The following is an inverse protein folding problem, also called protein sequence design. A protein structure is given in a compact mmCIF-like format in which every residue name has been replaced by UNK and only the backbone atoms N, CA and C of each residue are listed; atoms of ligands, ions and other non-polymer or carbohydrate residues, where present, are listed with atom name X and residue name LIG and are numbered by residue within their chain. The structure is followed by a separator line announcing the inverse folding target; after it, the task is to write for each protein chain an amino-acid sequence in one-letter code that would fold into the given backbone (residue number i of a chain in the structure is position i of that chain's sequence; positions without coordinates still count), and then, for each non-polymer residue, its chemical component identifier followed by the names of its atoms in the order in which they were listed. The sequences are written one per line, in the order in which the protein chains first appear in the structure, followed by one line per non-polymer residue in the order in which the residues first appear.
data_IF_624621733925
#
_entry.id   IF_624621733925
#
_cell.length_a   1.000
_cell.length_b   1.000
_cell.length_c   1.000
_cell.angle_alpha   90.00
_cell.angle_beta   90.00
_cell.angle_gamma   90.00
#
_symmetry.space_group_name_H-M   'P 1'
#
loop_
_entity.id
_entity.type
_entity.pdbx_description
1 polymer ?
#
# COMPACT_ATOMS: atom_id res chain seq x y z
N UNK A 1 34.32 -13.91 67.49
CA UNK A 1 34.50 -13.79 66.15
C UNK A 1 32.99 -13.48 65.82
N UNK A 2 32.56 -12.40 65.02
CA UNK A 2 30.93 -11.82 65.06
C UNK A 2 31.26 -11.85 63.63
N UNK A 3 30.85 -12.98 62.74
CA UNK A 3 30.64 -12.77 61.22
C UNK A 3 29.70 -11.63 60.79
N UNK A 4 30.30 -10.48 60.07
CA UNK A 4 29.34 -9.91 59.46
C UNK A 4 28.72 -10.09 58.22
N UNK A 5 27.21 -10.30 57.98
CA UNK A 5 26.87 -10.70 57.40
C UNK A 5 26.74 -9.37 56.36
N UNK A 6 27.06 -9.31 55.25
CA UNK A 6 27.48 -8.33 54.24
C UNK A 6 26.09 -8.17 53.90
N UNK A 7 24.98 -7.44 54.10
CA UNK A 7 24.01 -7.22 53.34
C UNK A 7 24.18 -6.43 52.03
N UNK A 8 23.87 -7.54 50.97
CA UNK A 8 23.43 -7.08 49.72
C UNK A 8 23.03 -5.84 49.09
N UNK A 9 22.92 -4.41 49.09
CA UNK A 9 22.27 -3.73 48.24
C UNK A 9 21.79 -3.54 46.76
N UNK A 10 20.50 -4.87 46.88
CA UNK A 10 20.11 -5.24 45.65
C UNK A 10 18.63 -4.13 45.40
N UNK A 11 18.12 -3.44 46.55
CA UNK A 11 17.25 -3.42 46.60
C UNK A 11 17.28 -1.79 45.70
N UNK A 12 18.19 -1.17 44.93
CA UNK A 12 18.23 0.05 44.12
C UNK A 12 18.13 0.06 42.34
N UNK A 13 18.92 -1.25 42.03
CA UNK A 13 18.77 -2.05 41.28
C UNK A 13 17.39 -1.88 39.94
N UNK A 14 16.29 -2.49 41.06
CA UNK A 14 15.20 -3.10 40.61
C UNK A 14 14.13 -1.47 40.42
N UNK A 15 14.26 -0.32 40.91
CA UNK A 15 13.82 0.85 40.69
C UNK A 15 14.64 1.63 39.23
N UNK A 16 15.46 1.44 38.91
CA UNK A 16 15.98 1.73 37.61
C UNK A 16 15.70 0.76 36.57
N UNK A 17 15.50 -0.04 36.54
CA UNK A 17 14.96 -0.94 35.88
C UNK A 17 13.45 -1.56 35.31
N UNK A 18 12.73 0.20 36.29
CA UNK A 18 11.22 0.24 35.72
C UNK A 18 10.91 1.03 34.39
N UNK A 19 11.33 2.56 34.81
CA UNK A 19 11.42 3.32 33.77
C UNK A 19 12.19 2.96 32.59
N UNK A 20 13.14 1.97 32.27
CA UNK A 20 13.97 1.55 31.19
C UNK A 20 13.36 0.68 30.77
N UNK A 21 12.47 -0.41 31.07
CA UNK A 21 11.39 -1.14 30.96
C UNK A 21 10.13 -0.72 29.71
N UNK A 22 9.95 0.09 30.50
CA UNK A 22 8.56 1.04 30.11
C UNK A 22 9.06 2.15 28.89
N UNK A 23 10.41 2.59 28.62
CA UNK A 23 11.16 3.03 27.55
C UNK A 23 10.64 2.24 26.41
N UNK A 24 11.26 0.76 26.62
CA UNK A 24 11.17 -0.52 25.70
C UNK A 24 10.41 -0.27 25.14
N UNK A 25 9.53 -0.58 26.22
CA UNK A 25 7.79 -1.20 26.11
C UNK A 25 6.60 0.28 24.62
N UNK A 26 7.70 1.54 25.35
CA UNK A 26 7.26 2.24 24.34
C UNK A 26 7.27 2.51 22.86
N UNK A 27 8.89 2.13 23.20
CA UNK A 27 9.46 1.81 21.67
C UNK A 27 8.93 1.33 20.66
N UNK A 28 8.76 -0.23 21.08
CA UNK A 28 8.36 -1.43 20.58
C UNK A 28 6.54 -1.13 19.98
N UNK A 29 6.07 -0.29 20.57
CA UNK A 29 4.43 0.21 20.77
C UNK A 29 4.72 1.24 19.43
N UNK A 30 5.46 2.57 19.57
CA UNK A 30 5.88 3.41 18.39
C UNK A 30 5.98 2.51 17.28
N UNK A 31 6.97 1.23 17.10
CA UNK A 31 7.41 0.84 16.02
C UNK A 31 5.85 -0.07 14.99
N UNK A 32 5.38 -0.80 16.46
CA UNK A 32 3.96 -1.63 16.11
C UNK A 32 3.25 -0.78 15.62
N UNK A 33 3.13 0.63 15.50
CA UNK A 33 1.65 1.49 15.15
C UNK A 33 2.35 1.95 13.67
N UNK A 34 3.17 2.37 13.69
CA UNK A 34 4.17 2.88 12.47
C UNK A 34 3.90 1.87 11.44
N UNK A 35 4.62 0.37 11.62
CA UNK A 35 4.44 -0.38 10.81
C UNK A 35 3.00 -0.88 10.42
N UNK A 36 1.89 -0.92 10.99
CA UNK A 36 0.43 -1.06 11.16
C UNK A 36 -0.31 0.38 9.69
N UNK A 37 0.33 1.19 10.39
CA UNK A 37 0.10 2.28 9.41
C UNK A 37 0.51 1.77 7.48
N UNK A 38 1.96 1.75 7.87
CA UNK A 38 2.15 1.48 6.32
C UNK A 38 1.96 -0.03 5.98
N UNK A 39 1.24 -0.72 6.13
CA UNK A 39 0.86 -2.31 5.87
C UNK A 39 -0.65 -1.51 5.29
N UNK A 40 -1.53 -0.94 6.70
CA UNK A 40 -3.17 -0.58 5.84
C UNK A 40 -2.39 0.84 4.28
N UNK A 41 -1.97 1.09 4.29
CA UNK A 41 -1.81 2.30 3.30
C UNK A 41 -1.02 1.44 2.48
N UNK A 42 -0.48 0.33 2.28
CA UNK A 42 0.11 -0.68 1.29
C UNK A 42 -1.33 -1.53 0.48
N UNK A 43 -1.93 -1.88 1.37
CA UNK A 43 -2.90 -2.66 1.21
C UNK A 43 -4.19 -2.03 0.80
N UNK A 44 -4.60 -0.92 1.29
CA UNK A 44 -5.43 0.22 0.09
C UNK A 44 -4.75 0.82 -1.20
N UNK A 45 -3.67 0.58 -1.36
CA UNK A 45 -3.01 1.17 -3.20
C UNK A 45 -3.04 0.14 -3.30
N UNK A 46 -3.10 -1.41 -2.81
CA UNK A 46 -2.89 -2.73 -3.83
C UNK A 46 -4.84 -3.05 -4.15
N UNK A 47 -5.67 -2.43 -3.30
CA UNK A 47 -6.64 -2.58 -3.49
C UNK A 47 -7.03 -1.49 -4.54
N UNK A 48 -6.90 -0.09 -4.29
CA UNK A 48 -6.94 0.58 -5.39
C UNK A 48 -6.61 0.20 -7.14
N UNK A 49 -5.01 -0.51 -6.89
CA UNK A 49 -4.53 -0.14 -8.29
C UNK A 49 -5.26 -1.91 -8.92
N UNK A 50 -5.43 -2.52 -8.12
CA UNK A 50 -6.37 -4.02 -8.65
C UNK A 50 -7.83 -3.37 -8.96
N UNK A 51 -8.82 -2.55 -8.14
CA UNK A 51 -9.91 -2.00 -8.75
C UNK A 51 -10.27 -1.29 -9.82
N UNK A 52 -8.89 -0.15 -10.28
CA UNK A 52 -9.05 0.36 -11.14
C UNK A 52 -8.72 -0.45 -12.47
N UNK A 53 -7.55 -1.52 -12.08
CA UNK A 53 -7.30 -2.37 -13.58
C UNK A 53 -8.74 -3.19 -14.02
N UNK A 54 -9.73 -3.61 -12.51
CA UNK A 54 -10.52 -4.35 -13.20
C UNK A 54 -11.48 -3.50 -13.79
N UNK A 55 -11.60 -2.20 -13.48
CA UNK A 55 -12.86 -1.49 -14.12
C UNK A 55 -12.24 -0.96 -15.55
N UNK A 56 -10.96 -0.83 -15.92
CA UNK A 56 -10.04 -0.15 -16.70
C UNK A 56 -10.32 -1.34 -17.93
N UNK A 57 -9.95 -2.57 -17.85
CA UNK A 57 -10.41 -3.79 -18.44
C UNK A 57 -11.77 -3.69 -18.77
N UNK A 58 -12.47 -3.59 -18.21
CA UNK A 58 -14.19 -4.07 -18.39
C UNK A 58 -14.36 -3.12 -18.90
N UNK A 59 -14.69 -1.68 -18.71
CA UNK A 59 -14.99 -0.77 -19.44
C UNK A 59 -14.37 -0.27 -20.81
N UNK A 60 -13.18 -0.33 -21.29
CA UNK A 60 -12.39 0.27 -22.25
C UNK A 60 -11.93 -0.86 -23.13
N UNK A 61 -13.52 -1.35 -23.50
CA UNK A 61 -13.15 -2.17 -24.43
C UNK A 61 -13.29 -1.50 -25.66
N UNK A 62 -12.54 -1.61 -27.18
CA UNK A 62 -12.71 -0.84 -28.03
C UNK A 62 -13.69 -1.70 -29.15
N UNK A 63 -14.72 -0.74 -28.82
CA UNK A 63 -16.07 -1.67 -29.16
C UNK A 63 -16.25 -1.68 -31.01
N UNK A 64 -14.99 -0.38 -31.62
CA UNK A 64 -15.21 -0.40 -33.19
C UNK A 64 -13.82 -1.78 -33.49
N UNK A 65 -13.50 -2.05 -32.58
CA UNK A 65 -12.30 -3.28 -33.03
C UNK A 65 -13.17 -4.65 -32.85
N UNK A 66 -13.83 -4.47 -31.79
CA UNK A 66 -14.88 -5.83 -31.74
C UNK A 66 -15.56 -6.39 -32.65
N UNK A 67 -16.85 -5.18 -33.29
CA UNK A 67 -17.73 -5.12 -34.07
C UNK A 67 -17.00 -5.52 -35.77
N UNK A 68 -15.84 -4.62 -36.25
CA UNK A 68 -15.14 -4.57 -37.26
C UNK A 68 -14.56 -5.91 -37.20
N UNK A 69 -13.61 -6.47 -36.68
CA UNK A 69 -12.46 -7.66 -36.66
C UNK A 69 -13.34 -8.60 -35.58
N UNK A 70 -13.76 -8.86 -34.89
CA UNK A 70 -13.93 -9.64 -33.28
C UNK A 70 -13.09 -10.17 -32.87
N UNK A 71 -12.14 -8.83 -32.45
CA UNK A 71 -10.91 -9.22 -31.32
C UNK A 71 -10.91 -7.63 -30.16
N UNK A 72 -11.38 -8.91 -29.01
CA UNK A 72 -11.36 -7.92 -27.99
C UNK A 72 -9.96 -7.41 -27.81
N UNK A 73 -10.40 -5.59 -27.67
CA UNK A 73 -8.70 -4.83 -27.37
C UNK A 73 -9.27 -3.74 -26.12
N UNK A 74 -8.32 -3.40 -25.29
CA UNK A 74 -8.49 -1.96 -24.62
C UNK A 74 -8.29 -1.02 -25.20
N UNK A 75 -8.97 -0.04 -25.43
CA UNK A 75 -8.25 1.89 -25.84
C UNK A 75 -7.64 1.86 -24.45
N UNK A 76 -6.44 2.63 -24.70
CA UNK A 76 -5.45 3.49 -23.87
C UNK A 76 -6.14 4.52 -23.70
N UNK A 77 -6.87 5.19 -24.24
CA UNK A 77 -7.48 6.65 -23.95
C UNK A 77 -8.15 6.40 -22.76
N UNK A 78 -9.48 5.52 -23.26
CA UNK A 78 -10.57 4.85 -22.11
C UNK A 78 -10.13 4.15 -20.95
N UNK A 79 -9.08 3.61 -21.14
CA UNK A 79 -8.19 3.31 -19.71
C UNK A 79 -7.79 4.35 -19.15
N UNK A 80 -7.12 4.93 -19.24
CA UNK A 80 -6.39 5.98 -18.73
C UNK A 80 -7.28 6.94 -18.06
N UNK A 81 -8.73 7.62 -19.10
CA UNK A 81 -9.71 8.17 -18.21
C UNK A 81 -10.46 7.58 -17.35
N UNK A 82 -10.84 6.04 -16.77
CA UNK A 82 -11.06 5.68 -16.34
C UNK A 82 -10.25 5.50 -14.53
N UNK A 83 -9.17 5.06 -15.41
CA UNK A 83 -8.14 5.23 -13.94
C UNK A 83 -8.11 6.70 -13.15
N UNK A 84 -7.67 7.76 -13.62
CA UNK A 84 -8.10 9.03 -13.54
C UNK A 84 -8.73 9.54 -12.92
N UNK A 85 -10.42 9.00 -13.21
CA UNK A 85 -11.83 8.74 -12.00
C UNK A 85 -11.81 8.34 -11.11
N UNK A 86 -11.00 6.74 -10.95
CA UNK A 86 -10.69 6.25 -9.81
C UNK A 86 -9.48 6.95 -8.75
N UNK A 87 -8.31 7.52 -9.09
CA UNK A 87 -7.40 8.39 -8.68
C UNK A 87 -8.12 9.33 -7.76
N UNK A 88 -9.15 10.13 -8.45
CA UNK A 88 -9.46 11.04 -7.79
C UNK A 88 -10.66 10.60 -6.66
N UNK A 89 -11.46 9.64 -7.01
CA UNK A 89 -12.53 8.69 -6.51
C UNK A 89 -11.08 8.59 -4.83
N UNK A 90 -9.99 8.10 -5.24
CA UNK A 90 -9.45 7.47 -3.93
C UNK A 90 -8.64 8.57 -3.23
N UNK A 91 -8.01 9.97 -3.47
CA UNK A 91 -7.72 10.82 -2.92
C UNK A 91 -8.50 12.09 -2.16
N UNK A 92 -10.39 11.54 -2.53
CA UNK A 92 -11.03 11.83 -1.59
C UNK A 92 -11.41 10.69 -0.52
N UNK A 93 -11.20 9.79 -0.68
CA UNK A 93 -10.98 9.11 0.15
C UNK A 93 -9.70 8.77 1.52
N UNK A 94 -8.72 9.88 0.87
CA UNK A 94 -7.15 9.93 2.19
C UNK A 94 -6.34 9.14 1.56
N UNK A 95 -6.38 8.24 0.22
CA UNK A 95 -5.12 8.04 0.00
C UNK A 95 -4.22 9.52 -0.69
N UNK A 96 -2.78 9.41 0.10
CA UNK A 96 -2.31 10.17 -0.76
C UNK A 96 -1.37 9.75 -2.16
N UNK A 97 -2.18 9.74 -3.19
CA UNK A 97 -1.43 9.17 -4.09
C UNK A 97 -0.35 10.35 -4.60
N UNK A 98 0.53 9.82 -5.13
CA UNK A 98 1.67 10.46 -5.75
C UNK A 98 2.00 10.27 -7.25
N UNK A 99 1.67 9.39 -7.57
CA UNK A 99 1.65 8.93 -8.92
C UNK A 99 0.76 8.20 -9.72
N UNK A 100 0.24 7.91 -10.47
CA UNK A 100 -0.57 6.68 -11.13
C UNK A 100 0.09 6.79 -12.59
N UNK A 101 0.19 5.46 -13.23
CA UNK A 101 0.39 5.10 -14.59
C UNK A 101 -0.42 3.87 -14.87
N UNK A 102 -1.07 4.12 -16.54
CA UNK A 102 -1.39 2.66 -16.41
C UNK A 102 -1.04 2.67 -17.75
N UNK A 103 -0.70 1.34 -18.38
CA UNK A 103 0.01 0.87 -19.43
C UNK A 103 -0.61 -0.47 -20.06
N UNK A 104 -1.54 -0.58 -21.51
CA UNK A 104 -2.12 -1.06 -22.04
C UNK A 104 -1.18 -2.28 -22.80
N UNK A 105 -1.05 -3.35 -22.50
CA UNK A 105 0.00 -4.20 -22.90
C UNK A 105 -0.29 -4.46 -24.68
N UNK A 106 0.75 -4.75 -25.54
CA UNK A 106 1.29 -4.74 -26.96
C UNK A 106 0.35 -5.13 -27.93
N UNK A 107 -0.76 -6.68 -27.25
CA UNK A 107 -1.75 -6.93 -27.98
C UNK A 107 -3.32 -5.98 -27.59
N UNK A 108 -3.35 -4.97 -26.38
CA UNK A 108 -4.68 -4.70 -25.98
C UNK A 108 -5.12 -5.75 -25.20
N UNK A 109 -4.64 -6.66 -24.55
CA UNK A 109 -5.38 -7.74 -24.38
C UNK A 109 -4.92 -7.57 -22.43
N UNK A 110 -4.50 -6.16 -22.10
CA UNK A 110 -4.29 -6.36 -20.86
C UNK A 110 -3.63 -4.87 -20.23
N UNK A 111 -4.57 -4.71 -19.01
CA UNK A 111 -4.06 -3.41 -18.76
C UNK A 111 -3.15 -3.62 -17.19
N UNK A 112 -2.15 -3.09 -17.26
CA UNK A 112 -1.69 -2.49 -15.97
C UNK A 112 -1.84 -1.07 -14.78
N UNK A 113 -1.89 -1.25 -14.03
CA UNK A 113 -1.77 0.09 -13.13
C UNK A 113 -1.02 -0.24 -12.40
N UNK A 114 -0.06 1.12 -11.94
CA UNK A 114 1.11 1.30 -11.07
C UNK A 114 0.55 2.21 -10.39
N UNK A 115 1.13 2.36 -9.50
CA UNK A 115 0.46 3.70 -8.49
C UNK A 115 1.72 3.37 -6.90
N UNK A 116 1.94 4.87 -6.82
CA UNK A 116 2.72 5.18 -5.19
C UNK A 116 2.07 6.48 -4.45
N UNK A 117 2.29 5.59 -3.39
CA UNK A 117 1.26 6.56 -2.44
C UNK A 117 2.45 6.89 -1.33
N UNK A 118 2.04 8.14 -0.33
CA UNK A 118 2.83 8.34 0.96
C UNK A 118 2.17 7.72 2.11
N UNK A 119 3.09 7.07 3.00
CA UNK A 119 2.25 6.81 4.54
C UNK A 119 3.12 7.69 5.41
N UNK A 120 2.25 7.99 5.88
CA UNK A 120 2.94 9.47 6.81
C UNK A 120 2.74 7.88 8.45
N UNK A 121 4.20 8.32 8.86
CA UNK A 121 4.24 7.63 10.42
C UNK A 121 3.91 8.93 11.24
N UNK A 122 3.49 8.06 12.30
CA UNK A 122 3.05 8.49 13.86
C UNK A 122 3.85 9.09 14.66
N UNK A 123 4.94 7.96 14.64
CA UNK A 123 5.94 8.42 15.90
C UNK A 123 7.27 8.06 15.26
N UNK A 124 7.47 8.41 14.08
CA UNK A 124 9.13 7.82 12.98
C UNK A 124 9.90 9.10 13.46
N UNK A 125 9.05 10.04 13.74
CA UNK A 125 9.69 11.70 13.53
C UNK A 125 10.33 11.81 15.32
N UNK A 126 9.47 11.04 16.13
CA UNK A 126 10.02 11.11 17.10
C UNK A 126 11.34 10.29 18.03
N UNK A 127 11.62 9.16 16.98
CA UNK A 127 12.39 8.54 17.04
C UNK A 127 13.87 9.28 15.89
N UNK A 128 14.04 9.99 15.50
CA UNK A 128 14.50 10.53 14.50
C UNK A 128 15.07 10.27 13.14
N UNK A 129 13.40 9.59 12.87
CA UNK A 129 12.99 9.05 11.33
C UNK A 129 12.32 10.20 10.58
N UNK A 130 11.93 9.20 9.32
CA UNK A 130 11.19 10.18 8.45
C UNK A 130 9.73 10.27 8.16
N UNK A 131 9.00 11.35 8.37
CA UNK A 131 7.61 11.73 8.62
C UNK A 131 6.80 10.99 7.18
N UNK A 132 7.25 10.45 6.37
CA UNK A 132 6.80 9.67 5.69
C UNK A 132 7.70 8.76 4.68
N UNK A 133 7.04 7.67 3.91
CA UNK A 133 7.65 6.70 3.20
C UNK A 133 6.33 6.78 1.73
N UNK A 134 7.23 6.56 0.92
CA UNK A 134 6.57 5.75 -0.40
C UNK A 134 6.55 4.14 -0.48
N UNK A 135 4.94 4.20 -0.80
CA UNK A 135 4.50 2.86 -1.47
C UNK A 135 4.44 2.25 -2.76
N UNK A 136 4.71 1.50 -3.25
CA UNK A 136 4.05 1.13 -4.27
C UNK A 136 3.59 -0.06 -4.43
N UNK A 137 2.39 -0.02 -5.88
CA UNK A 137 1.85 -0.90 -6.01
C UNK A 137 1.45 -1.08 -7.66
N UNK A 138 1.62 -2.33 -7.87
CA UNK A 138 0.70 -2.76 -9.42
C UNK A 138 0.05 -3.67 -9.49
N UNK A 139 -0.81 -3.67 -10.44
CA UNK A 139 -1.68 -4.94 -11.01
C UNK A 139 -1.61 -4.27 -12.21
N UNK A 140 -1.91 -6.20 -12.95
CA UNK A 140 -2.28 -6.78 -14.27
C UNK A 140 -3.21 -6.98 -14.48
N UNK A 141 -4.11 -7.15 -15.16
CA UNK A 141 -5.61 -7.75 -15.21
C UNK A 141 -5.54 -7.85 -17.07
N UNK A 142 -5.49 -9.07 -16.84
CA UNK A 142 -6.28 -9.85 -18.17
C UNK A 142 -7.67 -9.73 -18.61
N UNK A 143 -7.79 -9.23 -20.65
CA UNK A 143 -9.38 -8.88 -20.78
C UNK A 143 -9.59 -10.50 -21.21
N UNK A 144 -10.50 -11.41 -20.56
CA UNK A 144 -10.52 -12.66 -20.94
C UNK A 144 -11.45 -12.54 -22.00
N UNK A 145 -10.84 -13.13 -22.95
CA UNK A 145 -11.80 -13.47 -24.41
C UNK A 145 -12.60 -14.57 -23.73
N UNK A 146 -13.80 -14.24 -23.63
CA UNK A 146 -14.64 -15.59 -23.37
C UNK A 146 -14.68 -16.53 -24.92
N UNK A 147 -14.07 -17.30 -24.37
CA UNK A 147 -13.67 -18.27 -24.95
C UNK A 147 -15.03 -18.83 -25.63
N UNK A 148 -15.86 -19.04 -26.54
CA UNK A 148 -17.52 -19.21 -26.95
C UNK A 148 -16.71 -20.63 -26.89
N UNK A 149 -17.33 -21.13 -25.76
CA UNK A 149 -17.25 -22.71 -25.54
C UNK A 149 -17.77 -23.78 -26.79
N UNK A 150 -17.77 -24.65 -27.32
CA UNK A 150 -18.55 -25.21 -28.68
C UNK A 150 -19.76 -26.04 -28.00
#
# INVERSE_FOLDING_TARGET
MTARQREHPERGSVLLLLPAVVLVLLILGAIAVDSSVAYLTRRQLADFTAGAADRAAATALDRPAFYGSGTVRVDPGVAAAVVAAAEAGAVHGGLDITSVSVTVGATGQSVTVTAAALAHTVFGVAAGGRRTFTVHAATTTDVEEVATRP
#
